data_IF_727488373716
#
_entry.id   IF_727488373716
#
_cell.length_a   1.000
_cell.length_b   1.000
_cell.length_c   1.000
_cell.angle_alpha   90.00
_cell.angle_beta   90.00
_cell.angle_gamma   90.00
#
_symmetry.space_group_name_H-M   'P 1'
#
loop_
_entity.id
_entity.type
_entity.pdbx_description
1 polymer ?
#
# COMPACT_ATOMS: atom_id res chain seq x y z
N UNK A 1 2.34 -10.44 16.71
CA UNK A 1 0.98 -11.49 16.00
C UNK A 1 0.68 -10.61 15.02
N UNK A 2 -0.31 -9.15 15.77
CA UNK A 2 -1.09 -8.28 14.95
C UNK A 2 -0.32 -7.60 13.79
N UNK A 3 0.79 -6.90 14.77
CA UNK A 3 1.79 -6.85 13.26
C UNK A 3 2.36 -7.17 12.31
N UNK A 4 2.90 -8.74 12.58
CA UNK A 4 2.60 -9.67 11.53
C UNK A 4 2.20 -9.51 10.40
N UNK A 5 0.62 -10.07 10.96
CA UNK A 5 -0.39 -10.11 9.67
C UNK A 5 -0.58 -8.70 8.96
N UNK A 6 -0.46 -7.61 9.79
CA UNK A 6 -0.35 -6.06 8.96
C UNK A 6 0.59 -5.88 7.93
N UNK A 7 1.80 -6.41 8.43
CA UNK A 7 2.62 -6.25 7.51
C UNK A 7 3.03 -7.09 6.16
N UNK A 8 2.44 -8.39 6.69
CA UNK A 8 2.66 -9.06 5.48
C UNK A 8 0.89 -9.10 4.38
N UNK A 9 0.15 -8.38 4.79
CA UNK A 9 -0.93 -7.60 3.84
C UNK A 9 -0.48 -6.54 3.61
N UNK A 10 0.05 -5.44 4.03
CA UNK A 10 0.44 -4.33 3.27
C UNK A 10 2.23 -4.99 2.48
N UNK A 11 2.68 -5.55 2.33
CA UNK A 11 3.55 -6.36 1.37
C UNK A 11 2.92 -6.93 0.45
N UNK A 12 1.80 -7.71 0.42
CA UNK A 12 1.54 -8.33 -0.71
C UNK A 12 0.70 -7.57 -1.48
N UNK A 13 -0.20 -6.21 -1.02
CA UNK A 13 -0.82 -5.06 -2.25
C UNK A 13 0.05 -4.24 -2.17
N UNK A 14 1.22 -4.03 -1.59
CA UNK A 14 2.67 -3.46 -2.32
C UNK A 14 2.79 -4.06 -2.85
N UNK A 15 3.40 -4.87 -3.25
CA UNK A 15 3.66 -6.04 -4.40
C UNK A 15 2.79 -6.32 -5.52
N UNK A 16 1.76 -6.27 -5.84
CA UNK A 16 0.58 -6.07 -6.24
C UNK A 16 0.99 -4.95 -7.38
N UNK A 17 0.67 -3.83 -6.30
CA UNK A 17 0.79 -2.42 -7.06
C UNK A 17 1.95 -2.39 -7.81
N UNK A 18 3.42 -2.48 -7.22
CA UNK A 18 4.77 -2.69 -7.75
C UNK A 18 4.92 -3.05 -9.33
N UNK A 19 4.30 -4.59 -9.43
CA UNK A 19 4.63 -4.83 -10.67
C UNK A 19 3.43 -4.32 -11.22
N UNK A 20 2.62 -3.39 -11.30
CA UNK A 20 1.79 -2.99 -12.43
C UNK A 20 2.42 -1.56 -12.65
N UNK A 21 3.48 -1.10 -11.35
CA UNK A 21 3.87 0.19 -11.66
C UNK A 21 5.42 0.31 -12.20
N UNK A 22 6.26 -0.38 -11.43
CA UNK A 22 7.76 -0.77 -11.62
C UNK A 22 8.34 -2.39 -11.21
N UNK A 23 7.55 -2.90 -12.75
CA UNK A 23 8.15 -4.05 -12.60
C UNK A 23 9.54 -4.46 -12.72
N UNK A 24 10.50 -3.51 -13.27
CA UNK A 24 11.99 -3.91 -13.14
C UNK A 24 12.28 -3.94 -11.78
N UNK A 25 11.44 -3.26 -10.71
CA UNK A 25 11.86 -3.49 -9.32
C UNK A 25 11.60 -4.47 -8.14
N UNK A 26 10.93 -5.53 -9.24
CA UNK A 26 10.54 -6.64 -8.46
C UNK A 26 10.94 -7.41 -7.70
N UNK A 27 12.63 -7.82 -8.42
CA UNK A 27 13.37 -8.48 -7.53
C UNK A 27 14.39 -7.76 -6.56
N UNK A 28 13.84 -6.53 -6.12
CA UNK A 28 14.28 -6.23 -4.93
C UNK A 28 13.56 -5.97 -4.10
N UNK A 29 12.12 -6.26 -4.09
CA UNK A 29 10.97 -6.28 -3.55
C UNK A 29 11.21 -6.96 -2.40
N UNK A 30 11.79 -8.02 -2.24
CA UNK A 30 11.97 -9.21 -0.68
C UNK A 30 12.91 -8.04 0.34
N UNK A 31 14.08 -7.65 -0.41
CA UNK A 31 15.13 -7.27 0.70
C UNK A 31 14.66 -6.16 1.26
N UNK A 32 13.80 -4.89 0.24
CA UNK A 32 13.93 -3.98 0.04
C UNK A 32 12.44 -3.83 1.74
N UNK A 33 11.59 -4.60 1.12
CA UNK A 33 10.05 -4.83 2.07
C UNK A 33 10.71 -5.38 3.70
N UNK A 34 12.14 -6.14 3.98
CA UNK A 34 12.45 -6.67 4.99
C UNK A 34 13.15 -5.23 5.53
N UNK A 35 13.47 -4.85 5.53
CA UNK A 35 14.99 -3.84 5.35
C UNK A 35 13.24 -2.11 5.78
N UNK A 36 12.06 -1.85 4.97
CA UNK A 36 11.56 -1.16 5.59
C UNK A 36 10.57 -1.52 6.71
N UNK A 37 10.01 -2.84 6.88
CA UNK A 37 9.21 -3.20 8.56
C UNK A 37 10.15 -3.25 9.27
N UNK A 38 11.75 -3.39 9.16
CA UNK A 38 12.03 -3.10 10.25
C UNK A 38 12.68 -1.82 10.74
N UNK A 39 12.89 -1.23 9.80
CA UNK A 39 12.77 0.56 10.00
C UNK A 39 12.33 1.32 9.14
N UNK A 40 11.36 1.57 8.82
CA UNK A 40 10.90 2.27 7.68
C UNK A 40 11.27 3.62 7.78
N UNK A 41 11.60 4.67 8.85
CA UNK A 41 12.27 5.77 8.35
C UNK A 41 13.54 5.94 7.63
N UNK A 42 13.96 4.87 8.03
CA UNK A 42 15.49 4.53 7.69
C UNK A 42 15.86 4.14 6.30
N UNK A 43 14.76 2.98 6.08
CA UNK A 43 14.41 3.18 4.41
C UNK A 43 14.54 3.83 3.67
N UNK A 44 13.71 4.98 3.91
CA UNK A 44 12.64 6.04 3.27
C UNK A 44 13.99 6.87 3.37
N UNK A 45 14.88 7.25 4.09
CA UNK A 45 15.83 8.11 4.25
C UNK A 45 16.54 8.09 3.01
N UNK A 46 17.18 6.53 3.11
CA UNK A 46 17.84 6.09 2.57
C UNK A 46 18.02 6.40 1.04
N UNK A 47 16.91 5.68 0.68
CA UNK A 47 16.25 5.66 -0.82
C UNK A 47 16.43 7.38 -1.46
N UNK A 48 15.63 8.29 -0.39
CA UNK A 48 15.95 10.08 -0.78
C UNK A 48 17.61 10.49 -0.64
N UNK A 49 18.42 10.02 0.34
CA UNK A 49 19.57 10.54 0.11
C UNK A 49 20.35 9.75 -0.92
N UNK A 50 19.90 8.86 -1.73
CA UNK A 50 20.57 8.12 -2.96
C UNK A 50 20.18 9.06 -4.45
N UNK A 51 19.51 9.77 -3.80
CA UNK A 51 19.03 10.60 -5.13
C UNK A 51 19.41 11.91 -5.03
N UNK A 52 19.46 12.35 -3.65
CA UNK A 52 20.46 13.77 -3.38
C UNK A 52 22.36 13.53 -3.70
N UNK A 53 22.50 11.82 -3.17
CA UNK A 53 24.16 11.72 -3.65
C UNK A 53 24.37 12.38 -5.07
N UNK A 54 23.35 11.18 -5.59
CA UNK A 54 24.14 11.64 -7.10
C UNK A 54 23.81 12.62 -8.31
N UNK A 55 23.55 13.42 -7.32
CA UNK A 55 23.33 15.00 -7.50
C UNK A 55 22.86 15.37 -9.06
N UNK A 56 21.70 14.32 -9.36
CA UNK A 56 21.15 14.08 -10.59
C UNK A 56 19.46 14.73 -10.99
N UNK A 57 19.73 15.87 -9.50
CA UNK A 57 18.00 16.66 -9.63
C UNK A 57 17.06 15.92 -10.46
N UNK A 58 17.17 15.40 -11.24
CA UNK A 58 16.53 14.86 -11.60
C UNK A 58 15.15 13.57 -11.66
N UNK A 59 14.01 13.93 -11.79
CA UNK A 59 12.66 12.99 -11.37
C UNK A 59 13.53 11.48 -12.08
N UNK A 60 14.54 11.20 -12.93
CA UNK A 60 15.11 10.15 -13.09
C UNK A 60 15.15 9.26 -12.68
N UNK A 61 16.55 9.82 -11.93
CA UNK A 61 17.36 9.08 -11.03
C UNK A 61 16.73 8.00 -10.11
N UNK A 62 17.25 7.59 -9.91
CA UNK A 62 17.47 6.29 -8.97
C UNK A 62 16.56 6.14 -7.80
N UNK A 63 15.70 6.95 -7.76
CA UNK A 63 14.97 6.71 -6.02
C UNK A 63 13.98 5.18 -6.95
N UNK A 64 13.96 4.58 -5.71
CA UNK A 64 13.16 3.27 -6.02
C UNK A 64 11.70 3.77 -5.62
N UNK A 65 10.62 2.73 -6.14
CA UNK A 65 9.37 3.15 -6.04
C UNK A 65 9.18 2.19 -5.12
N UNK A 66 9.72 1.31 -4.37
CA UNK A 66 9.33 0.25 -3.90
C UNK A 66 9.15 1.03 -2.13
N UNK A 67 9.63 1.83 -1.64
CA UNK A 67 9.89 2.10 -0.39
C UNK A 67 8.60 3.37 -0.55
N UNK A 68 8.58 3.70 -1.32
CA UNK A 68 6.97 4.84 -1.45
C UNK A 68 5.72 3.88 -1.40
N UNK A 69 6.12 2.90 -2.25
CA UNK A 69 4.74 2.09 -2.71
C UNK A 69 4.55 1.34 -1.32
N UNK A 70 5.31 0.93 -0.55
CA UNK A 70 5.14 0.57 0.31
C UNK A 70 4.08 1.32 1.28
N UNK A 71 5.05 2.46 1.79
CA UNK A 71 4.25 3.45 2.85
C UNK A 71 3.01 3.48 2.41
N UNK A 72 2.59 4.27 1.21
CA UNK A 72 1.80 4.56 0.75
C UNK A 72 0.38 3.35 1.01
N UNK A 73 0.93 2.43 0.77
CA UNK A 73 -0.18 0.80 1.00
C UNK A 73 -0.38 0.68 2.39
N UNK A 74 0.98 0.92 3.37
CA UNK A 74 0.38 1.10 4.97
C UNK A 74 -0.55 2.28 5.23
N UNK A 75 -0.44 3.05 4.81
CA UNK A 75 -1.38 4.32 5.49
C UNK A 75 -2.92 4.09 4.81
N UNK A 76 -2.86 3.76 3.78
CA UNK A 76 -4.24 3.25 2.92
C UNK A 76 -4.51 1.93 3.83
N UNK A 77 -3.76 1.09 4.24
CA UNK A 77 -4.27 -0.05 5.02
C UNK A 77 -4.41 0.00 6.14
N UNK A 78 -4.00 0.91 6.86
CA UNK A 78 -4.59 1.47 8.25
C UNK A 78 -6.32 2.18 8.06
N UNK A 79 -6.09 2.72 6.91
CA UNK A 79 -7.08 3.17 7.02
C UNK A 79 -8.51 2.03 7.00
N UNK A 80 -8.23 1.34 5.36
CA UNK A 80 -9.04 0.19 5.47
C UNK A 80 -9.05 -0.28 6.75
N UNK A 81 -8.12 -0.72 7.33
CA UNK A 81 -8.82 -2.07 8.74
C UNK A 81 -9.52 -1.27 9.64
N UNK A 82 -9.65 0.29 10.13
CA UNK A 82 -10.58 1.25 10.84
C UNK A 82 -12.07 0.79 10.29
N UNK A 83 -11.86 0.97 8.71
CA UNK A 83 -13.04 0.87 8.49
C UNK A 83 -13.81 -0.52 8.49
N UNK A 84 -12.98 -1.37 8.64
CA UNK A 84 -13.28 -2.95 8.64
C UNK A 84 -14.00 -2.94 9.80
N UNK A 85 -13.43 -2.62 10.95
CA UNK A 85 -13.44 -2.19 12.52
C UNK A 85 -15.17 -2.27 12.47
N UNK A 86 -15.05 -0.91 11.72
CA UNK A 86 -16.79 0.06 12.26
C UNK A 86 -17.59 -1.10 11.18
N UNK A 87 -17.32 -1.75 10.60
CA UNK A 87 -18.20 -2.40 9.15
C UNK A 87 -18.32 -4.46 10.17
N UNK A 88 -17.30 -4.25 10.67
CA UNK A 88 -17.77 -5.68 11.45
C UNK A 88 -18.25 -6.06 12.57
N UNK A 89 -18.03 -4.86 13.85
CA UNK A 89 -17.99 -4.19 14.79
C UNK A 89 -17.35 -5.66 15.97
N UNK A 90 -16.21 -5.43 15.22
CA UNK A 90 -15.48 -6.60 15.67
C UNK A 90 -13.99 -6.20 16.31
N UNK A 91 -13.19 -6.68 16.67
CA UNK A 91 -11.70 -6.39 17.26
C UNK A 91 -11.11 -7.38 16.54
N UNK A 92 -11.74 -8.66 16.40
CA UNK A 92 -11.03 -9.74 15.74
C UNK A 92 -9.67 -9.37 14.73
N UNK A 93 -8.62 -9.45 14.78
CA UNK A 93 -7.48 -8.82 13.87
C UNK A 93 -7.26 -9.80 12.89
N UNK A 94 -8.00 -11.39 13.05
CA UNK A 94 -7.87 -12.03 11.76
C UNK A 94 -9.07 -11.72 10.67
N UNK A 95 -9.93 -11.29 11.70
CA UNK A 95 -11.45 -11.21 10.40
C UNK A 95 -11.06 -10.15 10.02
N UNK A 96 -10.70 -9.08 10.61
CA UNK A 96 -10.79 -7.55 9.93
C UNK A 96 -9.36 -7.46 8.79
N UNK A 97 -7.88 -8.36 9.21
CA UNK A 97 -7.76 -8.59 7.86
C UNK A 97 -7.97 -9.50 6.61
N UNK A 98 -8.67 -10.70 7.01
CA UNK A 98 -9.48 -10.81 6.38
C UNK A 98 -10.67 -10.23 5.03
N UNK A 99 -11.00 -9.22 5.89
CA UNK A 99 -12.07 -7.90 5.48
C UNK A 99 -10.98 -7.48 4.20
N UNK A 100 -9.89 -6.87 4.66
CA UNK A 100 -9.15 -6.32 4.01
C UNK A 100 -8.49 -6.37 2.81
N UNK A 101 -7.96 -7.71 3.07
CA UNK A 101 -7.77 -8.63 1.63
C UNK A 101 -8.84 -8.81 0.83
N UNK A 102 -10.25 -8.82 0.97
CA UNK A 102 -11.33 -9.59 0.45
C UNK A 102 -11.73 -8.24 -0.54
N UNK A 103 -11.54 -7.00 -0.01
CA UNK A 103 -11.39 -5.54 -0.72
C UNK A 103 -10.49 -5.62 -1.51
N UNK A 104 -9.65 -6.02 -1.37
CA UNK A 104 -8.49 -5.94 -2.66
C UNK A 104 -8.34 -7.40 -3.43
N UNK A 105 -9.33 -8.01 -3.57
CA UNK A 105 -9.52 -9.46 -4.07
C UNK A 105 -8.72 -10.13 -3.64
N UNK A 106 -8.40 -10.51 -2.95
CA UNK A 106 -7.04 -11.37 -2.32
C UNK A 106 -7.33 -12.78 -1.45
N UNK A 107 -9.03 -12.68 -1.29
CA UNK A 107 -9.12 -13.56 -0.52
C UNK A 107 -10.51 -14.62 -1.08
N UNK A 108 -10.59 -15.69 -1.53
CA UNK A 108 -11.17 -16.42 -1.96
C UNK A 108 -12.09 -17.27 -0.61
N UNK A 109 -12.92 -16.29 -0.53
CA UNK A 109 -14.18 -16.73 0.25
C UNK A 109 -15.00 -18.02 -0.28
N UNK A 110 -15.03 -19.11 1.03
CA UNK A 110 -15.71 -20.36 0.88
C UNK A 110 -16.82 -19.97 0.72
N UNK A 111 -17.35 -19.30 1.76
CA UNK A 111 -18.48 -19.09 2.22
C UNK A 111 -18.92 -17.55 2.25
N UNK A 112 -20.39 -17.38 1.33
CA UNK A 112 -20.66 -16.24 1.06
C UNK A 112 -21.44 -15.58 2.19
N UNK A 113 -21.16 -16.62 3.43
CA UNK A 113 -22.43 -15.45 4.27
C UNK A 113 -21.25 -14.05 4.79
N UNK A 114 -20.30 -14.44 4.35
CA UNK A 114 -19.42 -13.56 5.66
C UNK A 114 -18.47 -12.48 3.97
N UNK A 115 -18.98 -12.64 3.57
CA UNK A 115 -18.80 -11.45 2.07
C UNK A 115 -18.97 -10.19 2.90
N UNK A 116 -17.54 -9.19 2.52
CA UNK A 116 -17.66 -7.99 3.59
C UNK A 116 -18.61 -7.05 2.62
N UNK A 117 -19.09 -6.09 2.72
CA UNK A 117 -19.95 -5.22 2.40
C UNK A 117 -19.10 -4.37 1.47
N UNK A 118 -19.19 -4.24 0.01
CA UNK A 118 -18.47 -3.54 -0.39
C UNK A 118 -18.14 -1.76 -0.11
N UNK A 119 -16.78 -1.71 -0.88
CA UNK A 119 -16.26 -0.48 0.07
C UNK A 119 -17.53 0.94 -0.89
N UNK A 120 -17.50 1.94 -0.32
CA UNK A 120 -18.79 2.78 -1.08
C UNK A 120 -17.51 4.08 -1.75
N UNK A 121 -17.95 5.14 -2.46
CA UNK A 121 -17.66 5.33 -3.56
C UNK A 121 -16.81 6.63 -2.31
N UNK A 122 -17.48 6.79 -1.18
CA UNK A 122 -16.99 7.99 -0.14
C UNK A 122 -15.57 6.94 0.32
N UNK A 123 -15.59 6.11 0.62
CA UNK A 123 -14.78 5.33 1.09
C UNK A 123 -13.47 5.01 0.06
N UNK A 124 -14.02 4.72 -1.25
CA UNK A 124 -12.81 4.91 -2.12
C UNK A 124 -12.21 6.57 -2.73
N UNK A 125 -12.63 6.96 -2.14
CA UNK A 125 -12.11 9.06 -2.62
C UNK A 125 -11.79 8.95 -1.41
N UNK A 126 -11.31 8.33 -0.41
CA UNK A 126 -10.96 8.36 0.70
C UNK A 126 -9.39 7.81 0.59
N UNK A 127 -9.18 6.96 -0.09
CA UNK A 127 -8.37 6.15 -0.18
C UNK A 127 -7.58 6.42 -1.02
N UNK A 128 -8.04 7.55 -2.02
CA UNK A 128 -7.34 8.18 -3.29
C UNK A 128 -6.45 9.43 -2.05
N UNK A 129 -7.26 9.99 -1.38
CA UNK A 129 -6.87 11.51 -1.12
C UNK A 129 -5.56 10.86 0.03
N UNK A 130 -5.56 9.41 0.49
CA UNK A 130 -4.69 9.02 1.42
C UNK A 130 -3.63 9.18 0.89
N UNK A 131 -3.42 8.25 -0.36
CA UNK A 131 -2.59 7.91 -0.81
C UNK A 131 -1.91 9.07 -1.74
N UNK A 132 -2.27 9.85 -2.48
CA UNK A 132 -2.05 11.01 -3.05
C UNK A 132 -1.22 12.09 -1.76
N UNK A 133 -1.88 12.16 -0.73
CA UNK A 133 -1.52 12.75 0.34
C UNK A 133 0.02 12.08 0.72
N UNK A 134 -0.01 10.86 1.25
CA UNK A 134 1.23 9.97 1.49
C UNK A 134 2.87 10.45 0.22
N UNK A 135 1.92 10.18 -0.83
CA UNK A 135 3.01 10.10 -2.27
C UNK A 135 3.83 11.32 -2.11
N UNK A 136 2.84 12.39 -2.01
CA UNK A 136 3.58 13.98 -2.04
C UNK A 136 4.13 13.94 -0.98
N UNK A 137 4.01 13.43 0.52
CA UNK A 137 4.72 13.87 1.74
C UNK A 137 6.26 13.19 1.48
N UNK A 138 6.19 12.14 0.57
CA UNK A 138 7.49 11.20 0.45
C UNK A 138 7.86 12.11 -0.88
N UNK A 139 7.66 13.19 -1.25
CA UNK A 139 7.93 13.72 -2.54
C UNK A 139 8.15 13.16 -3.77
N UNK A 140 7.33 12.16 -4.05
CA UNK A 140 6.94 11.71 -5.20
C UNK A 140 6.53 12.36 -6.35
N UNK A 141 6.79 12.13 -7.34
CA UNK A 141 6.42 13.16 -8.96
C UNK A 141 4.99 13.22 -9.05
N UNK A 142 4.25 14.37 -9.50
CA UNK A 142 2.56 14.24 -9.98
C UNK A 142 2.08 13.07 -10.31
N UNK A 143 3.04 12.80 -11.83
CA UNK A 143 2.53 11.67 -12.55
C UNK A 143 2.54 9.95 -11.71
N UNK A 144 3.65 10.06 -11.18
CA UNK A 144 3.76 8.77 -10.18
C UNK A 144 2.80 8.86 -9.34
N UNK A 145 2.53 9.72 -8.85
CA UNK A 145 1.76 9.95 -7.03
C UNK A 145 0.52 9.51 -7.99
N UNK A 146 -0.45 9.96 -9.39
CA UNK A 146 -1.43 9.63 -10.00
C UNK A 146 -1.39 8.48 -10.42
N UNK A 147 -0.36 7.58 -10.97
CA UNK A 147 -0.36 5.79 -11.35
C UNK A 147 -0.67 5.67 -10.21
N UNK A 148 -0.04 5.72 -8.77
CA UNK A 148 -0.18 4.95 -7.55
C UNK A 148 -1.31 5.03 -7.21
N UNK A 149 -1.83 5.95 -6.61
CA UNK A 149 -3.46 6.17 -6.46
C UNK A 149 -4.12 5.45 -7.08
N UNK A 150 -4.43 6.01 -8.75
CA UNK A 150 -5.14 5.02 -9.34
C UNK A 150 -4.96 3.60 -9.68
N UNK A 151 -4.01 3.33 -9.31
CA UNK A 151 -4.01 1.72 -8.75
C UNK A 151 -3.95 1.07 -7.69
N UNK A 152 -3.84 1.69 -6.83
CA UNK A 152 -4.14 0.70 -5.19
C UNK A 152 -5.49 1.51 -5.66
N UNK A 153 -6.60 2.50 -5.82
CA UNK A 153 -7.87 3.15 -6.33
C UNK A 153 -8.63 1.38 -6.87
N UNK A 154 -7.77 0.89 -7.98
CA UNK A 154 -8.47 -0.03 -8.87
C UNK A 154 -8.22 -1.16 -8.50
N UNK A 155 -7.59 -1.58 -7.74
CA UNK A 155 -7.61 -2.58 -7.39
C UNK A 155 -8.93 -3.01 -6.01
N UNK A 156 -9.14 -1.98 -5.33
CA UNK A 156 -10.27 -2.03 -5.10
C UNK A 156 -11.63 -1.86 -5.58
N UNK A 157 -11.87 -1.66 -6.30
CA UNK A 157 -12.61 -0.96 -6.96
C UNK A 157 -12.95 -2.38 -8.29
N UNK A 158 -12.67 -3.62 -8.07
CA UNK A 158 -12.80 -4.80 -9.15
C UNK A 158 -13.76 -5.94 -8.37
N UNK A 159 -14.29 -5.31 -6.80
CA UNK A 159 -14.74 -6.33 -5.86
C UNK A 159 -15.81 -6.27 -6.49
#
# INVERSE_FOLDING_TARGET
MEDSMYNQTVAEIARDVLIQLAPQEKALFRPISESYFRNPEKTLAENKAKDEMLGFGAAEAVTLLTPVILAVSGDVIKFLVAEAQKALQSESSSLINETVKAWFGKFRQTDEKKTPPPLTADQLEQVRKIAIKKAQQLKLSEKNTKLLADAIVGSLAVA
#
